data_IF_152114303776
#
_entry.id   IF_152114303776
#
_cell.length_a   1.000
_cell.length_b   1.000
_cell.length_c   1.000
_cell.angle_alpha   90.00
_cell.angle_beta   90.00
_cell.angle_gamma   90.00
#
_symmetry.space_group_name_H-M   'P 1'
#
loop_
_entity.id
_entity.type
_entity.pdbx_description
1 polymer ?
#
# COMPACT_ATOMS: atom_id res chain seq x y z
N UNK A 1 36.94 9.97 33.60
CA UNK A 1 36.23 10.28 32.05
C UNK A 1 36.20 11.41 31.67
N UNK A 2 37.72 11.83 31.07
CA UNK A 2 37.50 13.12 30.00
C UNK A 2 37.01 13.26 28.77
N UNK A 3 35.29 13.56 28.67
CA UNK A 3 34.74 14.18 28.13
C UNK A 3 35.19 14.53 26.71
N UNK A 4 35.90 14.27 26.02
CA UNK A 4 36.76 14.85 24.61
C UNK A 4 35.65 14.94 23.32
N UNK A 5 34.73 15.62 23.57
CA UNK A 5 33.60 16.52 22.55
C UNK A 5 33.67 15.65 20.72
N UNK A 6 34.89 16.16 20.83
CA UNK A 6 35.42 16.15 19.03
C UNK A 6 35.80 14.41 18.95
N UNK A 7 36.08 13.82 20.01
CA UNK A 7 36.48 12.12 19.38
C UNK A 7 35.49 11.89 19.48
N UNK A 8 34.33 12.05 20.71
CA UNK A 8 33.02 11.00 20.91
C UNK A 8 32.26 11.53 19.61
N UNK A 9 32.15 12.92 19.07
CA UNK A 9 31.41 12.73 17.65
C UNK A 9 32.20 12.20 16.09
N UNK A 10 33.54 12.29 16.12
CA UNK A 10 34.54 11.02 15.03
C UNK A 10 33.48 9.84 15.36
N UNK A 11 33.52 9.44 16.20
CA UNK A 11 33.16 8.06 16.46
C UNK A 11 31.69 7.79 16.32
N UNK A 12 30.61 8.66 16.60
CA UNK A 12 29.65 8.36 16.36
C UNK A 12 29.52 8.76 14.64
N UNK A 13 29.88 9.62 14.19
CA UNK A 13 30.01 9.71 12.54
C UNK A 13 30.27 8.25 11.51
N UNK A 14 31.29 7.65 12.07
CA UNK A 14 31.90 6.99 12.00
C UNK A 14 31.45 5.62 12.27
N UNK A 15 30.41 5.21 12.90
CA UNK A 15 29.42 4.07 13.37
C UNK A 15 28.07 4.62 12.39
N UNK A 16 27.72 5.70 12.28
CA UNK A 16 26.85 6.22 11.13
C UNK A 16 27.03 6.00 10.22
N UNK A 17 28.20 6.00 9.51
CA UNK A 17 28.46 5.79 8.46
C UNK A 17 28.67 3.92 7.57
N UNK A 18 29.60 3.54 8.52
CA UNK A 18 29.34 2.43 8.57
C UNK A 18 27.95 1.67 8.52
N UNK A 19 27.26 1.69 9.16
CA UNK A 19 25.64 1.34 9.92
C UNK A 19 25.21 1.65 8.07
N UNK A 20 25.29 3.01 7.65
CA UNK A 20 24.54 3.03 6.27
C UNK A 20 25.47 2.45 5.13
N UNK A 21 26.47 2.06 5.10
CA UNK A 21 27.12 1.29 3.76
C UNK A 21 26.29 0.21 4.46
N UNK A 22 26.45 -0.62 5.45
CA UNK A 22 25.87 -1.98 5.55
C UNK A 22 24.00 -1.94 4.88
N UNK A 23 23.42 -1.45 5.73
CA UNK A 23 22.57 -1.30 4.95
C UNK A 23 22.34 -1.46 3.42
N UNK A 24 23.27 -0.81 2.47
CA UNK A 24 23.30 -0.73 1.15
C UNK A 24 22.68 -2.38 0.60
N UNK A 25 22.96 -3.25 0.79
CA UNK A 25 22.12 -4.62 0.55
C UNK A 25 21.09 -4.87 0.56
N UNK A 26 20.64 -4.31 1.98
CA UNK A 26 18.90 -4.29 2.42
C UNK A 26 18.11 -3.21 1.83
N UNK A 27 18.70 -2.41 1.34
CA UNK A 27 18.01 -1.68 0.41
C UNK A 27 17.79 -2.19 -1.48
N UNK A 28 18.83 -2.17 -1.65
CA UNK A 28 18.93 -3.26 -2.70
C UNK A 28 17.95 -3.99 -2.81
N UNK A 29 17.57 -5.26 -1.70
CA UNK A 29 16.87 -6.20 -1.76
C UNK A 29 15.51 -5.80 -1.63
N UNK A 30 15.37 -4.60 -0.98
CA UNK A 30 14.37 -3.92 -0.66
C UNK A 30 13.12 -3.11 -2.10
N UNK A 31 13.99 -2.81 -3.21
CA UNK A 31 13.94 -2.69 -4.00
C UNK A 31 13.61 -3.42 -5.25
N UNK A 32 13.88 -4.59 -4.92
CA UNK A 32 14.03 -5.46 -5.98
C UNK A 32 12.43 -6.18 -5.70
N UNK A 33 12.49 -6.41 -4.33
CA UNK A 33 11.21 -6.96 -3.79
C UNK A 33 9.75 -5.61 -3.90
N UNK A 34 10.34 -4.58 -4.47
CA UNK A 34 9.13 -3.68 -4.85
C UNK A 34 8.88 -3.92 -5.81
N UNK A 35 9.83 -4.18 -6.98
CA UNK A 35 9.79 -3.93 -8.49
C UNK A 35 9.20 -5.51 -8.86
N UNK A 36 9.16 -6.55 -7.74
CA UNK A 36 8.32 -7.65 -8.00
C UNK A 36 6.97 -7.71 -7.73
N UNK A 37 6.75 -7.11 -6.46
CA UNK A 37 5.08 -6.59 -6.42
C UNK A 37 4.56 -5.78 -7.29
N UNK A 38 5.46 -5.04 -7.92
CA UNK A 38 4.43 -4.29 -8.91
C UNK A 38 4.19 -4.90 -10.09
N UNK A 39 5.15 -5.88 -10.38
CA UNK A 39 5.30 -6.35 -11.64
C UNK A 39 4.05 -7.96 -11.35
N UNK A 40 3.51 -8.01 -9.83
CA UNK A 40 2.69 -9.12 -9.70
C UNK A 40 1.82 -8.52 -9.96
N UNK A 41 1.29 -7.53 -9.08
CA UNK A 41 0.25 -6.29 -8.99
C UNK A 41 -0.86 -5.79 -10.39
N UNK A 42 0.50 -5.59 -11.29
CA UNK A 42 0.01 -5.63 -12.65
C UNK A 42 -0.18 -6.78 -13.37
N UNK A 43 0.21 -8.05 -12.77
CA UNK A 43 -0.10 -9.56 -13.57
C UNK A 43 -1.87 -9.38 -12.81
N UNK A 44 -2.56 -8.90 -11.70
CA UNK A 44 -3.56 -9.17 -10.79
C UNK A 44 -3.79 -8.81 -11.54
N UNK A 45 -3.79 -7.06 -11.73
CA UNK A 45 -4.63 -6.42 -12.42
C UNK A 45 -4.87 -6.65 -13.47
N UNK A 46 -4.25 -7.07 -14.71
CA UNK A 46 -4.55 -7.46 -15.90
C UNK A 46 -5.59 -8.57 -16.01
N UNK A 47 -5.66 -9.72 -15.06
CA UNK A 47 -5.82 -10.99 -14.89
C UNK A 47 -7.62 -10.43 -14.54
N UNK A 48 -7.47 -9.33 -13.58
CA UNK A 48 -9.30 -9.29 -12.81
C UNK A 48 -9.88 -8.49 -13.51
N UNK A 49 -9.15 -7.55 -14.38
CA UNK A 49 -9.82 -6.32 -15.44
C UNK A 49 -10.21 -7.31 -16.73
N UNK A 50 -9.53 -8.42 -17.40
CA UNK A 50 -9.94 -9.62 -18.12
C UNK A 50 -11.37 -10.66 -17.68
N UNK A 51 -11.32 -10.51 -16.58
CA UNK A 51 -12.32 -11.47 -15.79
C UNK A 51 -13.43 -10.76 -16.24
N UNK A 52 -13.42 -9.38 -15.51
CA UNK A 52 -14.52 -8.21 -15.52
C UNK A 52 -15.03 -7.98 -16.53
N UNK A 53 -13.92 -7.91 -17.66
CA UNK A 53 -14.46 -7.64 -19.02
C UNK A 53 -15.56 -8.73 -19.46
N UNK A 54 -15.04 -9.62 -19.68
CA UNK A 54 -15.31 -11.35 -19.80
C UNK A 54 -17.06 -10.89 -19.52
N UNK A 55 -17.25 -10.97 -18.03
CA UNK A 55 -18.60 -10.51 -17.22
C UNK A 55 -19.34 -9.63 -17.75
N UNK A 56 -18.45 -8.82 -18.57
CA UNK A 56 -20.16 -7.46 -19.19
C UNK A 56 -20.06 -6.68 -18.22
N UNK A 57 -19.02 -6.60 -17.34
CA UNK A 57 -19.32 -5.33 -15.84
C UNK A 57 -19.12 -3.98 -16.29
N UNK A 58 -19.15 -2.76 -16.23
CA UNK A 58 -19.37 -1.74 -16.54
C UNK A 58 -17.85 -0.90 -16.28
N UNK A 59 -17.34 -0.46 -17.05
CA UNK A 59 -16.04 0.33 -17.29
C UNK A 59 -15.46 1.11 -15.97
N UNK A 60 -16.84 1.82 -15.78
CA UNK A 60 -15.80 2.33 -14.18
C UNK A 60 -16.11 1.28 -13.51
N UNK A 61 -16.57 0.48 -12.94
CA UNK A 61 -16.18 -0.95 -11.75
C UNK A 61 -14.89 -1.10 -12.50
N UNK A 62 -14.54 -1.82 -13.44
CA UNK A 62 -13.35 -2.16 -13.74
C UNK A 62 -12.46 -1.04 -13.07
N UNK A 63 -12.13 -0.17 -13.67
CA UNK A 63 -11.46 1.44 -13.55
C UNK A 63 -11.32 1.26 -11.89
N UNK A 64 -12.37 1.47 -11.43
CA UNK A 64 -12.16 0.79 -9.71
C UNK A 64 -11.23 0.05 -9.15
N UNK A 65 -11.72 -1.37 -9.57
CA UNK A 65 -10.82 -2.70 -8.78
C UNK A 65 -9.56 -2.50 -9.79
N UNK A 66 -9.18 -1.61 -10.94
CA UNK A 66 -7.57 -1.70 -11.25
C UNK A 66 -6.92 -0.84 -10.28
N UNK A 67 -7.68 0.43 -9.74
CA UNK A 67 -7.07 1.36 -8.51
C UNK A 67 -6.67 0.90 -7.65
N UNK A 68 -7.66 -0.42 -7.15
CA UNK A 68 -8.07 -0.74 -5.50
C UNK A 68 -6.98 -1.85 -5.79
N UNK A 69 -6.51 -2.53 -6.53
CA UNK A 69 -5.58 -3.62 -6.98
C UNK A 69 -3.99 -2.99 -7.21
N UNK A 70 -4.06 -1.61 -7.50
CA UNK A 70 -2.99 -0.82 -7.53
C UNK A 70 -2.08 -0.42 -5.85
N UNK A 71 -3.64 0.14 -5.68
CA UNK A 71 -3.09 0.80 -3.91
C UNK A 71 -2.73 -0.76 -3.39
N UNK A 72 -3.50 -1.70 -3.46
CA UNK A 72 -2.88 -2.59 -2.66
C UNK A 72 -1.77 -3.56 -2.44
N UNK A 73 -1.45 -3.31 -3.75
CA UNK A 73 -0.06 -4.08 -4.25
C UNK A 73 1.19 -2.87 -3.50
N UNK A 74 1.07 -1.51 -4.12
CA UNK A 74 1.70 -0.63 -3.41
C UNK A 74 2.09 -0.74 -1.67
N UNK A 75 0.51 -0.88 -0.58
CA UNK A 75 0.79 -1.13 0.77
C UNK A 75 1.40 -2.63 1.06
N UNK A 76 1.21 -3.44 0.16
CA UNK A 76 2.10 -5.10 0.84
C UNK A 76 3.35 -4.47 0.28
N UNK A 77 3.70 -4.18 -1.21
CA UNK A 77 5.19 -3.97 -1.17
C UNK A 77 5.84 -3.27 -0.65
N UNK A 78 5.19 -1.89 -0.36
CA UNK A 78 6.10 -1.02 1.21
C UNK A 78 6.07 -1.82 2.33
N UNK A 79 5.08 -2.10 2.81
CA UNK A 79 5.46 -3.23 4.01
C UNK A 79 6.17 -4.00 3.89
N UNK A 80 6.09 -5.15 2.71
CA UNK A 80 7.42 -6.04 3.19
C UNK A 80 8.78 -5.50 2.73
N UNK A 81 8.83 -4.65 2.23
CA UNK A 81 9.78 -3.52 1.69
C UNK A 81 10.85 -3.26 2.98
N UNK A 82 10.01 -2.59 3.67
CA UNK A 82 10.02 -2.39 4.82
C UNK A 82 10.56 -3.42 5.99
N UNK A 83 10.03 -4.54 6.18
CA UNK A 83 10.90 -5.48 6.71
C UNK A 83 12.04 -5.84 6.87
N UNK A 84 12.20 -5.68 5.49
CA UNK A 84 13.92 -5.87 4.52
C UNK A 84 15.17 -4.87 5.66
N UNK A 85 14.18 -3.73 5.37
CA UNK A 85 14.89 -2.53 5.44
C UNK A 85 15.17 -2.50 7.26
N UNK A 86 14.42 -2.52 8.11
CA UNK A 86 14.29 -2.62 9.57
C UNK A 86 13.79 -3.65 9.86
N UNK A 87 15.15 -5.43 9.82
CA UNK A 87 14.75 -7.00 10.21
C UNK A 87 14.06 -6.09 11.76
N UNK A 88 14.14 -5.15 12.60
CA UNK A 88 13.56 -5.51 13.95
C UNK A 88 12.20 -5.17 13.74
N UNK A 89 11.78 -4.70 12.44
CA UNK A 89 10.00 -4.49 12.19
C UNK A 89 9.22 -5.16 11.56
N UNK A 90 8.48 -5.78 11.93
CA UNK A 90 7.45 -6.80 11.01
C UNK A 90 6.66 -5.89 10.53
N UNK A 91 5.70 -6.23 9.23
CA UNK A 91 4.46 -6.02 8.88
C UNK A 91 3.24 -5.70 9.92
N UNK A 92 3.14 -6.71 10.93
CA UNK A 92 2.24 -6.79 11.75
C UNK A 92 2.59 -5.27 12.88
N UNK A 93 4.11 -5.23 13.26
CA UNK A 93 4.26 -3.98 13.82
C UNK A 93 4.09 -2.72 13.23
N UNK A 94 3.89 -2.62 11.83
CA UNK A 94 3.23 -1.47 10.95
C UNK A 94 2.36 -1.39 11.54
N UNK A 95 1.27 -2.48 11.29
CA UNK A 95 0.04 -2.35 10.90
C UNK A 95 -0.48 -2.10 12.64
N UNK A 96 0.42 -2.52 13.38
CA UNK A 96 -0.37 -2.45 15.22
C UNK A 96 0.14 -0.56 15.41
N UNK A 97 1.34 -0.17 15.19
CA UNK A 97 1.64 1.59 15.34
C UNK A 97 0.69 2.15 14.76
N UNK A 98 -0.27 1.68 13.33
CA UNK A 98 -0.91 2.77 12.25
C UNK A 98 -1.73 2.65 12.96
N UNK A 99 -2.51 1.56 13.45
CA UNK A 99 -3.56 0.73 14.18
C UNK A 99 -4.44 2.28 14.38
N UNK A 100 -4.31 3.17 15.72
CA UNK A 100 -5.19 4.02 15.66
C UNK A 100 -5.24 5.09 14.86
N UNK A 101 -4.24 5.65 14.23
CA UNK A 101 -4.25 6.64 13.36
C UNK A 101 -5.19 5.91 11.90
N UNK A 102 -5.33 4.45 11.69
CA UNK A 102 -5.54 4.29 10.44
C UNK A 102 -7.22 4.05 11.28
N UNK A 103 -7.67 3.68 11.95
CA UNK A 103 -8.78 3.98 12.19
C UNK A 103 -9.59 5.65 12.43
N UNK A 104 -9.06 6.63 13.03
CA UNK A 104 -9.39 8.05 13.21
C UNK A 104 -9.41 8.28 12.02
N UNK A 105 -8.70 8.02 10.92
CA UNK A 105 -8.64 8.32 9.64
C UNK A 105 -9.46 7.86 8.50
N UNK A 106 -10.10 6.78 9.22
CA UNK A 106 -10.77 5.79 8.66
C UNK A 106 -12.90 6.50 9.09
N UNK A 107 -12.61 7.14 10.18
CA UNK A 107 -14.14 7.44 10.91
C UNK A 107 -14.11 9.19 10.04
N UNK A 108 -13.52 9.70 9.95
CA UNK A 108 -12.63 10.95 9.42
C UNK A 108 -12.98 11.24 7.77
N UNK A 109 -12.85 9.72 6.97
CA UNK A 109 -13.24 9.22 5.77
C UNK A 109 -15.01 8.50 5.91
N UNK A 110 -15.69 8.69 7.13
CA UNK A 110 -16.69 7.79 6.81
C UNK A 110 -17.86 8.68 5.62
N UNK A 111 -17.89 9.75 5.48
CA UNK A 111 -19.35 9.95 5.03
C UNK A 111 -18.89 9.99 3.67
N UNK A 112 -17.23 9.91 2.77
CA UNK A 112 -16.64 9.70 1.55
C UNK A 112 -16.72 8.40 1.21
N UNK A 113 -16.75 7.06 2.13
CA UNK A 113 -16.48 5.91 2.15
C UNK A 113 -18.13 5.50 1.92
N UNK A 114 -19.43 6.15 2.41
CA UNK A 114 -20.88 5.77 2.04
C UNK A 114 -21.39 6.10 0.99
N UNK A 115 -20.85 7.38 0.73
CA UNK A 115 -21.11 7.92 -0.40
C UNK A 115 -20.80 7.69 -1.62
N UNK A 116 -19.05 6.58 -1.60
CA UNK A 116 -18.20 6.11 -2.88
C UNK A 116 -19.19 4.64 -3.05
N UNK A 117 -19.74 3.86 -1.46
CA UNK A 117 -20.30 2.16 -1.54
C UNK A 117 -21.68 2.66 -2.52
N UNK A 118 -22.52 3.59 -2.22
CA UNK A 118 -23.43 3.98 -2.82
C UNK A 118 -23.30 3.77 -4.38
N UNK A 119 -22.05 4.84 -4.48
CA UNK A 119 -21.89 5.15 -6.34
C UNK A 119 -21.38 3.59 -6.74
N UNK A 120 -20.94 2.65 -6.02
CA UNK A 120 -20.29 1.12 -6.63
C UNK A 120 -21.48 0.38 -6.47
N UNK A 121 -22.83 0.65 -5.62
CA UNK A 121 -23.99 -0.69 -5.33
C UNK A 121 -24.73 0.20 -6.47
N UNK A 122 -25.11 1.46 -7.09
CA UNK A 122 -25.91 1.74 -8.11
C UNK A 122 -25.33 1.40 -9.86
N UNK A 123 -23.84 1.52 -9.82
CA UNK A 123 -23.11 0.82 -10.97
C UNK A 123 -23.52 -0.38 -10.97
N UNK A 124 -23.64 -1.10 -10.11
CA UNK A 124 -23.47 -2.69 -9.81
C UNK A 124 -25.05 -3.03 -10.42
N UNK A 125 -26.04 -2.61 -10.05
CA UNK A 125 -27.61 -2.51 -10.01
C UNK A 125 -27.90 -2.62 -11.83
N UNK A 126 -28.79 -3.49 -11.93
CA UNK A 126 -29.58 -3.49 -13.70
C UNK A 126 -30.16 -2.53 -13.70
N UNK A 127 -30.71 -1.91 -15.24
CA UNK A 127 -31.22 -0.62 -15.09
C UNK A 127 -32.80 -0.80 -14.91
N UNK A 128 -33.23 0.01 -13.66
CA UNK A 128 -34.75 0.18 -13.94
C UNK A 128 -34.83 0.17 -15.37
N UNK A 129 -35.57 -0.58 -16.18
CA UNK A 129 -36.56 -0.04 -17.26
C UNK A 129 -37.26 1.06 -17.15
N UNK A 130 -37.38 2.02 -18.16
CA UNK A 130 -38.55 2.83 -18.40
C UNK A 130 -39.77 2.03 -18.54
N UNK A 131 -40.64 2.20 -17.60
CA UNK A 131 -41.53 1.05 -17.33
C UNK A 131 -42.24 0.37 -16.08
N UNK A 132 -41.04 0.20 -15.34
CA UNK A 132 -41.24 -0.02 -13.96
C UNK A 132 -42.24 1.62 -12.91
N UNK A 133 -43.17 1.10 -13.14
CA UNK A 133 -44.21 2.18 -11.95
C UNK A 133 -43.84 1.59 -10.59
N UNK A 134 -43.80 2.91 -10.20
CA UNK A 134 -43.42 3.09 -8.50
C UNK A 134 -44.79 2.28 -7.38
#
# INVERSE_FOLDING_TARGET
>A
MEFTPIEDLKTEVESMASAFFKSLPNLTIALAILVVTLIAGRVVRAIVSAAMTRAHVRDALITLARNLISIAAWIVGVAIAMTVIFPSVSPSDIIAGLGLTSVAIGFAFKDVFENFLAGVIILGREKLRIGDVI
#
